data_IF_674818991954
#
_entry.id   IF_674818991954
#
_cell.length_a   1.000
_cell.length_b   1.000
_cell.length_c   1.000
_cell.angle_alpha   90.00
_cell.angle_beta   90.00
_cell.angle_gamma   90.00
#
_symmetry.space_group_name_H-M   'P 1'
#
loop_
_entity.id
_entity.type
_entity.pdbx_description
1 polymer ?
#
# COMPACT_ATOMS: atom_id res chain seq x y z
N UNK A 1 -3.34 22.16 11.32
CA UNK A 1 -4.07 21.68 10.10
C UNK A 1 -4.58 20.28 9.69
N UNK A 2 -5.54 20.56 9.19
CA UNK A 2 -6.39 19.32 9.09
C UNK A 2 -5.08 18.40 7.90
N UNK A 3 -4.98 17.27 8.13
CA UNK A 3 -4.01 16.36 7.73
C UNK A 3 -4.92 16.02 5.91
N UNK A 4 -4.23 16.90 5.09
CA UNK A 4 -4.94 16.62 3.68
C UNK A 4 -4.14 15.25 3.62
N UNK A 5 -5.53 14.01 2.71
CA UNK A 5 -5.19 12.91 2.16
C UNK A 5 -5.04 13.25 0.95
N UNK A 6 -3.77 12.76 -0.07
CA UNK A 6 -3.70 12.78 -1.27
C UNK A 6 -3.53 11.16 -1.81
N UNK A 7 -5.71 11.16 -2.71
CA UNK A 7 -5.03 9.76 -3.09
C UNK A 7 -4.23 9.84 -4.38
N UNK A 8 -3.93 8.81 -4.94
CA UNK A 8 -3.33 8.46 -6.00
C UNK A 8 -3.38 7.15 -6.50
N UNK A 9 -3.29 6.61 -7.91
CA UNK A 9 -3.87 5.05 -8.39
C UNK A 9 -1.80 4.92 -7.43
N UNK A 10 -2.30 3.55 -7.30
CA UNK A 10 -0.92 2.50 -6.68
C UNK A 10 -0.36 2.01 -7.90
N UNK A 11 1.25 2.00 -8.04
CA UNK A 11 1.95 1.53 -9.01
C UNK A 11 3.17 0.64 -8.83
N UNK A 12 3.77 -0.24 -9.79
CA UNK A 12 5.06 -1.09 -9.56
C UNK A 12 6.12 -0.16 -9.65
N UNK A 13 6.13 1.03 -9.98
CA UNK A 13 7.26 1.76 -10.25
C UNK A 13 7.82 2.31 -8.95
N UNK A 14 6.73 2.19 -8.10
CA UNK A 14 6.83 2.98 -6.56
C UNK A 14 6.52 1.96 -5.38
N UNK A 15 6.84 0.61 -6.08
CA UNK A 15 6.79 -0.58 -5.17
C UNK A 15 5.46 -0.41 -4.38
N UNK A 16 4.51 -0.19 -4.75
CA UNK A 16 3.62 0.17 -3.99
C UNK A 16 2.81 -1.43 -3.13
N UNK A 17 3.01 -2.72 -4.47
CA UNK A 17 2.41 -3.59 -3.90
C UNK A 17 3.38 -4.39 -2.55
N UNK A 18 4.83 -3.79 -2.42
CA UNK A 18 5.41 -4.05 -1.28
C UNK A 18 5.26 -3.50 -0.37
N UNK A 19 5.27 -2.17 -0.20
CA UNK A 19 4.73 -0.89 0.57
C UNK A 19 3.40 -1.72 1.30
N UNK A 20 2.24 -1.87 0.71
CA UNK A 20 1.24 -2.50 0.94
C UNK A 20 1.69 -4.07 2.33
N UNK A 21 2.42 -4.92 1.63
CA UNK A 21 2.67 -5.96 2.21
C UNK A 21 3.28 -5.60 4.15
N UNK A 22 4.18 -4.79 3.38
CA UNK A 22 4.42 -4.10 4.91
C UNK A 22 3.83 -3.45 6.19
N UNK A 23 2.55 -2.83 5.21
CA UNK A 23 1.46 -2.05 6.32
C UNK A 23 0.72 -3.73 6.57
N UNK A 24 0.69 -4.72 6.07
CA UNK A 24 -0.19 -6.01 6.54
C UNK A 24 0.79 -6.73 7.63
N UNK A 25 1.95 -6.17 7.63
CA UNK A 25 3.25 -7.29 8.87
C UNK A 25 3.37 -6.67 9.96
N UNK A 26 2.94 -5.51 9.61
CA UNK A 26 2.94 -4.26 10.90
C UNK A 26 1.98 -4.65 11.93
N UNK A 27 0.69 -4.79 11.32
CA UNK A 27 -0.33 -5.49 11.92
C UNK A 27 0.00 -6.67 12.90
N UNK A 28 0.86 -7.63 12.51
CA UNK A 28 0.53 -9.62 12.85
C UNK A 28 0.82 -9.23 14.07
N UNK A 29 1.80 -7.96 14.95
CA UNK A 29 1.91 -8.51 16.70
C UNK A 29 0.84 -7.96 16.95
N UNK A 30 0.18 -7.07 16.82
CA UNK A 30 -1.55 -6.77 17.15
C UNK A 30 -2.19 -7.88 17.08
N UNK A 31 -2.47 -8.41 16.19
CA UNK A 31 -3.42 -9.33 15.43
C UNK A 31 -3.22 -10.91 16.67
N UNK A 32 -1.90 -11.08 16.39
CA UNK A 32 -1.40 -12.12 16.97
C UNK A 32 -1.65 -11.89 18.85
N UNK A 33 -1.60 -11.09 19.52
CA UNK A 33 -2.24 -10.65 20.69
C UNK A 33 -3.69 -10.80 21.11
N UNK A 34 -4.31 -10.70 19.92
CA UNK A 34 -5.84 -10.96 19.83
C UNK A 34 -6.17 -12.31 19.97
N UNK A 35 -5.20 -13.14 19.99
CA UNK A 35 -5.38 -14.89 18.93
C UNK A 35 -5.27 -15.00 17.62
N UNK A 36 -5.75 -13.91 16.91
CA UNK A 36 -5.90 -14.15 15.34
C UNK A 36 -5.05 -14.63 14.66
N UNK A 37 -4.31 -15.94 15.10
CA UNK A 37 -2.73 -16.11 14.76
C UNK A 37 -3.34 -17.70 13.44
N UNK A 38 -4.53 -18.14 13.83
CA UNK A 38 -5.33 -19.23 13.22
C UNK A 38 -5.32 -18.63 11.79
N UNK A 39 -5.59 -17.23 11.46
CA UNK A 39 -6.22 -16.56 10.56
C UNK A 39 -5.13 -15.88 9.77
N UNK A 40 -4.56 -15.38 10.43
CA UNK A 40 -3.40 -14.27 9.61
C UNK A 40 -2.22 -14.80 9.94
N UNK A 41 -2.04 -16.09 10.44
CA UNK A 41 -0.36 -16.80 10.56
C UNK A 41 0.15 -16.25 11.65
N UNK A 42 1.61 -16.27 11.57
CA UNK A 42 2.65 -16.00 12.16
C UNK A 42 3.84 -15.39 11.74
N UNK A 43 4.02 -15.48 10.20
CA UNK A 43 4.96 -15.48 9.49
C UNK A 43 4.34 -14.08 8.70
N UNK A 44 5.42 -12.85 8.56
CA UNK A 44 5.41 -12.17 7.36
C UNK A 44 5.17 -12.63 6.11
N UNK A 45 4.15 -11.71 5.56
CA UNK A 45 3.18 -12.09 4.06
C UNK A 45 4.89 -11.45 3.11
N UNK A 46 5.42 -10.41 3.34
CA UNK A 46 6.50 -9.50 3.09
C UNK A 46 7.60 -10.71 2.17
N UNK A 47 7.46 -11.63 2.94
CA UNK A 47 9.13 -12.83 2.99
C UNK A 47 8.77 -14.02 2.04
N UNK A 48 7.44 -14.26 1.93
CA UNK A 48 6.77 -15.13 0.96
C UNK A 48 6.86 -14.45 -0.38
N UNK A 49 8.06 -15.30 -1.32
CA UNK A 49 8.15 -14.64 -2.50
C UNK A 49 6.38 -14.68 -3.89
N UNK A 50 6.18 -15.47 -3.43
CA UNK A 50 4.38 -16.02 -4.06
C UNK A 50 3.60 -14.61 -3.89
N UNK A 51 3.58 -14.15 -2.72
CA UNK A 51 2.92 -13.60 -2.03
C UNK A 51 3.45 -11.68 -2.87
N UNK A 52 4.41 -11.49 -2.50
CA UNK A 52 5.50 -10.67 -2.95
C UNK A 52 4.64 -10.40 -4.96
N UNK A 53 4.75 -11.61 -5.21
CA UNK A 53 4.83 -11.90 -7.24
C UNK A 53 3.26 -11.38 -7.46
N UNK A 54 2.28 -11.62 -6.06
CA UNK A 54 0.99 -11.47 -6.66
C UNK A 54 0.72 -10.37 -6.25
N UNK A 55 0.66 -9.55 -5.08
CA UNK A 55 1.16 -8.33 -5.31
C UNK A 55 1.00 -7.30 -6.11
N UNK A 56 2.21 -7.89 -6.72
CA UNK A 56 2.77 -7.39 -8.35
C UNK A 56 2.20 -7.41 -9.09
N UNK A 57 1.28 -8.57 -9.22
CA UNK A 57 0.24 -8.61 -10.27
C UNK A 57 -1.16 -7.60 -10.35
N UNK A 58 -1.41 -7.66 -8.53
CA UNK A 58 -2.67 -6.59 -8.61
C UNK A 58 -2.68 -5.75 -8.90
N UNK A 59 -1.34 -4.58 -9.07
CA UNK A 59 -0.80 -3.73 -8.96
C UNK A 59 -0.77 -3.52 -11.04
N UNK A 60 0.11 -4.26 -11.43
CA UNK A 60 0.13 -4.40 -12.54
C UNK A 60 -1.42 -4.88 -13.50
N UNK A 61 -2.79 -5.61 -12.71
CA UNK A 61 -3.82 -5.13 -13.60
C UNK A 61 -4.54 -3.88 -13.59
N UNK A 62 -4.26 -3.51 -11.91
CA UNK A 62 -4.63 -1.98 -11.73
C UNK A 62 -4.40 -0.71 -12.75
N UNK A 63 -3.13 -0.75 -13.32
CA UNK A 63 -2.48 -0.31 -14.01
C UNK A 63 -2.94 -0.03 -15.18
N UNK A 64 -3.38 -1.66 -15.70
CA UNK A 64 -4.14 -1.65 -16.81
C UNK A 64 -5.29 -1.31 -16.87
N UNK A 65 -6.07 -1.13 -15.87
CA UNK A 65 -7.56 -0.50 -15.58
C UNK A 65 -7.07 1.16 -15.82
N UNK A 66 -6.58 1.50 -15.33
CA UNK A 66 -6.23 2.75 -15.66
C UNK A 66 -5.74 3.40 -16.80
N UNK A 67 -4.99 2.67 -17.86
CA UNK A 67 -4.89 2.96 -18.88
C UNK A 67 -6.28 2.55 -20.17
N UNK A 68 -7.40 2.11 -19.37
CA UNK A 68 -8.75 1.77 -19.94
C UNK A 68 -8.96 0.60 -20.35
N UNK A 69 -8.54 -0.44 -19.56
CA UNK A 69 -8.19 -1.88 -19.91
C UNK A 69 -9.97 -1.84 -19.51
N UNK A 70 -10.69 -2.58 -19.88
CA UNK A 70 -12.34 -2.56 -19.81
C UNK A 70 -12.81 -3.61 -18.65
N UNK A 71 -12.96 -2.71 -18.13
CA UNK A 71 -13.68 -3.55 -16.62
C UNK A 71 -14.16 -4.84 -16.20
N UNK A 72 -13.90 -6.00 -15.66
CA UNK A 72 -14.57 -7.38 -15.90
C UNK A 72 -14.48 -7.45 -14.59
N UNK A 73 -15.12 -9.20 -13.91
CA UNK A 73 -14.45 -9.66 -13.15
C UNK A 73 -13.28 -9.81 -12.20
N UNK A 74 -12.44 -9.65 -13.10
CA UNK A 74 -11.09 -9.88 -13.39
C UNK A 74 -9.95 -8.53 -12.93
N UNK A 75 -10.93 -7.29 -12.94
CA UNK A 75 -9.97 -6.05 -12.54
C UNK A 75 -9.97 -5.87 -11.42
N UNK A 76 -8.98 -4.92 -10.66
CA UNK A 76 -8.75 -4.41 -9.53
C UNK A 76 -8.58 -2.62 -10.17
N UNK A 77 -8.53 -2.02 -9.11
CA UNK A 77 -8.19 -0.65 -8.68
C UNK A 77 -7.07 -0.59 -7.63
N UNK A 78 -6.06 -0.11 -7.86
CA UNK A 78 -5.47 0.07 -6.06
C UNK A 78 -5.18 1.29 -6.48
N UNK A 79 -5.55 2.11 -4.58
CA UNK A 79 -4.73 3.62 -4.65
C UNK A 79 -4.53 3.58 -3.27
N UNK A 80 -3.72 5.01 -2.88
CA UNK A 80 -2.64 4.78 -1.81
C UNK A 80 -3.06 6.02 -1.97
N UNK A 81 -3.67 6.14 -0.21
CA UNK A 81 -3.25 7.34 0.35
C UNK A 81 -1.86 7.90 1.17
N UNK A 82 -1.64 9.03 0.59
CA UNK A 82 -0.71 9.68 1.25
C UNK A 82 -0.70 10.89 1.94
N UNK A 83 -0.11 11.58 3.01
CA UNK A 83 0.09 12.28 3.61
C UNK A 83 1.41 13.46 3.37
N UNK A 84 1.46 14.96 3.22
CA UNK A 84 2.47 15.62 3.21
C UNK A 84 3.23 15.84 4.61
N UNK A 85 4.12 15.44 5.14
CA UNK A 85 4.83 15.72 6.56
C UNK A 85 6.34 16.52 5.96
N UNK A 86 6.06 17.91 6.51
CA UNK A 86 7.32 18.70 6.67
C UNK A 86 8.32 17.90 7.61
N UNK A 87 9.54 18.20 6.74
CA UNK A 87 10.88 17.27 6.96
C UNK A 87 11.24 17.89 8.34
N UNK A 88 11.36 18.46 8.97
CA UNK A 88 11.47 19.46 10.28
C UNK A 88 10.92 18.46 11.23
N UNK A 89 9.53 17.83 11.19
CA UNK A 89 8.69 17.16 11.95
C UNK A 89 8.90 15.38 11.89
N UNK A 90 9.47 15.15 10.75
CA UNK A 90 9.92 13.50 10.71
C UNK A 90 10.95 13.06 11.71
N UNK A 91 10.16 12.14 12.65
CA UNK A 91 10.57 11.67 13.59
C UNK A 91 11.67 9.78 13.27
N UNK A 92 12.42 9.71 14.31
CA UNK A 92 13.19 8.55 13.60
C UNK A 92 12.39 7.38 13.45
N UNK A 93 10.86 7.06 14.33
CA UNK A 93 10.34 6.21 13.78
C UNK A 93 9.87 6.36 12.40
N UNK A 94 9.28 7.37 12.03
CA UNK A 94 8.72 7.99 10.53
C UNK A 94 9.70 7.75 9.32
N UNK A 95 11.02 8.00 9.97
CA UNK A 95 12.11 7.73 8.81
C UNK A 95 11.86 6.47 8.75
N UNK A 96 12.18 5.59 9.39
CA UNK A 96 11.73 4.10 9.08
C UNK A 96 10.64 3.55 7.94
N UNK A 97 9.94 4.30 7.91
CA UNK A 97 8.63 4.24 7.12
C UNK A 97 8.37 4.63 5.43
N UNK A 98 9.38 5.64 5.86
CA UNK A 98 9.86 6.48 4.25
C UNK A 98 11.00 5.45 3.61
N UNK A 99 10.23 5.12 2.14
CA UNK A 99 11.12 4.55 1.01
C UNK A 99 11.69 5.66 0.20
N UNK A 100 12.75 4.96 -0.75
CA UNK A 100 13.57 5.80 -1.71
C UNK A 100 12.52 6.63 -2.78
N UNK A 101 11.35 5.39 -2.86
CA UNK A 101 10.81 5.76 -3.97
C UNK A 101 9.32 6.64 -3.39
N UNK A 102 9.55 7.20 -2.40
CA UNK A 102 8.34 8.35 -1.91
C UNK A 102 8.67 9.59 -2.12
N UNK A 103 7.65 10.30 -3.01
CA UNK A 103 7.46 11.35 -3.99
C UNK A 103 7.97 12.25 -2.93
N UNK A 104 8.79 13.12 -3.27
CA UNK A 104 8.61 14.58 -3.02
C UNK A 104 7.59 15.44 -2.51
N UNK A 105 7.44 16.12 -1.48
CA UNK A 105 5.81 17.22 -1.21
C UNK A 105 6.55 18.37 -1.48
N UNK A 106 5.26 19.03 -1.34
CA UNK A 106 5.95 21.04 -1.08
C UNK A 106 7.33 21.01 -0.71
N UNK A 107 7.17 22.31 -0.67
CA UNK A 107 8.82 23.11 -0.06
C UNK A 107 9.07 22.29 1.40
N UNK A 108 10.23 21.62 1.23
CA UNK A 108 10.87 20.36 2.24
C UNK A 108 9.73 19.39 2.99
N UNK A 109 9.01 19.22 2.29
CA UNK A 109 7.87 17.99 2.93
C UNK A 109 8.38 16.62 2.52
N UNK A 110 7.87 15.51 2.54
CA UNK A 110 7.86 14.07 2.06
C UNK A 110 6.51 14.11 2.01
N UNK A 111 5.89 12.68 0.84
CA UNK A 111 4.85 12.14 1.22
C UNK A 111 4.87 10.88 1.66
N UNK A 112 4.42 10.53 2.67
CA UNK A 112 4.23 9.52 3.34
C UNK A 112 3.26 8.67 2.98
N UNK A 113 2.90 7.46 2.81
CA UNK A 113 2.15 6.81 1.88
C UNK A 113 1.16 6.19 3.56
N UNK A 114 0.43 6.17 4.18
CA UNK A 114 -0.25 5.35 5.03
C UNK A 114 -1.39 4.78 4.82
N UNK A 115 -2.10 3.81 3.57
CA UNK A 115 -3.03 3.58 3.65
C UNK A 115 -3.03 2.75 1.97
N UNK A 116 -3.48 2.27 1.83
CA UNK A 116 -3.90 1.56 0.75
C UNK A 116 -4.96 0.79 0.31
N UNK A 117 -6.28 1.14 -0.53
CA UNK A 117 -7.65 1.07 -0.86
C UNK A 117 -7.79 0.11 -1.90
N UNK A 118 -8.49 -1.09 -2.26
CA UNK A 118 -8.46 -1.96 -3.52
C UNK A 118 -9.87 -1.66 -3.60
N UNK A 119 -10.53 -1.51 -5.23
CA UNK A 119 -11.62 -1.91 -5.77
C UNK A 119 -11.74 -3.30 -6.63
N UNK A 120 -12.16 -4.28 -6.48
CA UNK A 120 -11.93 -5.64 -7.22
C UNK A 120 -13.78 -5.53 -7.59
N UNK A 121 -13.70 -5.93 -9.11
CA UNK A 121 -14.64 -6.42 -10.05
C UNK A 121 -14.95 -7.57 -9.32
N UNK A 122 -16.17 -7.96 -8.60
CA UNK A 122 -16.72 -9.01 -8.62
C UNK A 122 -18.05 -8.93 -8.96
N UNK A 123 -18.56 -9.61 -10.09
CA UNK A 123 -19.38 -10.84 -10.43
C UNK A 123 -20.63 -11.73 -9.30
N UNK A 124 -21.39 -10.87 -8.80
CA UNK A 124 -22.20 -12.00 -8.22
C UNK A 124 -23.16 -12.72 -9.55
N UNK A 125 -22.20 -14.07 -9.62
CA UNK A 125 -23.02 -14.97 -10.42
C UNK A 125 -22.77 -14.86 -11.87
#
# INVERSE_FOLDING_TARGET
MPNTFHIRPASNDREDGRRILEFVDSQLPYLQSLGSEAQWGLEPFGDDERTQEGYKDIITNSEETEKGKPWDRDSTKAFIAEIEIPCKKITPQLEKLLSPQDPAGSDGAVRLRVASMFIDGRSVG
#
